data_IF_266990146472
#
_entry.id   IF_266990146472
#
_cell.length_a   1.000
_cell.length_b   1.000
_cell.length_c   1.000
_cell.angle_alpha   90.00
_cell.angle_beta   90.00
_cell.angle_gamma   90.00
#
_symmetry.space_group_name_H-M   'P 1'
#
loop_
_entity.id
_entity.type
_entity.pdbx_description
1 polymer ?
#
# COMPACT_ATOMS: atom_id res chain seq x y z
N UNK A 1 18.01 -58.31 -43.34
CA UNK A 1 18.91 -56.67 -42.99
C UNK A 1 18.34 -56.20 -41.76
N UNK A 2 18.95 -56.09 -40.29
CA UNK A 2 19.75 -55.29 -39.68
C UNK A 2 18.77 -54.44 -38.81
N UNK A 3 18.31 -54.47 -37.37
CA UNK A 3 19.12 -53.89 -36.48
C UNK A 3 18.82 -52.65 -36.11
N UNK A 4 18.08 -52.79 -34.60
CA UNK A 4 18.39 -51.73 -33.95
C UNK A 4 17.72 -50.39 -33.64
N UNK A 5 17.28 -49.72 -32.89
CA UNK A 5 17.59 -49.62 -31.79
C UNK A 5 16.37 -49.11 -30.67
N UNK A 6 16.26 -49.26 -29.56
CA UNK A 6 15.93 -48.87 -28.51
C UNK A 6 15.56 -47.17 -28.05
N UNK A 7 14.83 -46.50 -26.96
CA UNK A 7 13.60 -45.66 -27.01
C UNK A 7 13.97 -44.56 -26.97
N UNK A 8 13.15 -43.58 -27.55
CA UNK A 8 13.52 -41.59 -27.58
C UNK A 8 12.54 -41.49 -26.49
N UNK A 9 12.27 -40.85 -25.28
CA UNK A 9 11.53 -40.14 -24.39
C UNK A 9 11.80 -39.02 -24.42
N UNK A 10 10.47 -38.40 -25.19
CA UNK A 10 10.84 -36.57 -25.48
C UNK A 10 10.44 -36.11 -24.06
N UNK A 11 11.48 -35.91 -23.94
CA UNK A 11 11.17 -34.76 -22.29
C UNK A 11 10.73 -33.66 -22.78
N UNK A 12 9.40 -33.23 -22.37
CA UNK A 12 9.08 -31.86 -22.68
C UNK A 12 9.72 -30.67 -21.65
N UNK A 13 10.77 -30.15 -21.73
CA UNK A 13 11.52 -29.35 -21.71
C UNK A 13 10.64 -28.05 -22.17
N UNK A 14 9.89 -27.23 -21.12
CA UNK A 14 9.21 -25.86 -21.36
C UNK A 14 9.73 -24.76 -20.40
N UNK A 15 11.13 -24.79 -21.80
CA UNK A 15 12.14 -23.69 -20.99
C UNK A 15 11.28 -22.38 -21.79
N UNK A 16 10.78 -21.86 -20.57
CA UNK A 16 9.73 -20.58 -20.63
C UNK A 16 10.66 -19.67 -20.54
N UNK A 17 11.74 -18.98 -21.51
CA UNK A 17 12.22 -17.67 -21.91
C UNK A 17 11.86 -16.81 -21.65
N UNK A 18 11.37 -16.31 -20.51
CA UNK A 18 10.83 -14.84 -20.61
C UNK A 18 11.56 -13.79 -20.55
N UNK A 19 11.59 -12.84 -21.74
CA UNK A 19 12.57 -11.77 -22.18
C UNK A 19 12.56 -10.91 -21.30
N UNK A 20 13.24 -10.31 -20.59
CA UNK A 20 13.76 -9.19 -19.58
C UNK A 20 14.03 -7.85 -20.99
N UNK A 21 12.58 -7.22 -21.12
CA UNK A 21 12.66 -5.64 -21.86
C UNK A 21 12.47 -5.09 -20.55
N UNK A 22 13.38 -4.20 -20.36
CA UNK A 22 13.64 -3.01 -19.84
C UNK A 22 12.96 -1.91 -20.31
N UNK A 23 11.77 -1.66 -19.75
CA UNK A 23 11.10 -0.01 -20.12
C UNK A 23 10.56 0.65 -19.82
N UNK A 24 10.98 2.35 -19.42
CA UNK A 24 10.30 3.38 -18.46
C UNK A 24 9.13 2.57 -18.08
N UNK A 25 8.31 4.08 -17.02
CA UNK A 25 7.40 3.77 -16.25
C UNK A 25 6.43 4.35 -17.24
N UNK A 26 5.64 3.48 -17.56
CA UNK A 26 4.32 3.68 -18.08
C UNK A 26 3.90 2.58 -16.98
N UNK A 27 2.73 2.96 -16.44
CA UNK A 27 2.17 2.02 -15.09
C UNK A 27 1.74 0.77 -16.05
N UNK A 28 2.38 -0.02 -15.40
CA UNK A 28 2.58 -1.71 -16.01
C UNK A 28 1.04 -1.97 -16.49
N UNK A 29 0.37 -2.28 -17.18
CA UNK A 29 -0.44 -2.96 -17.52
C UNK A 29 -1.09 -4.21 -17.08
N UNK A 30 0.65 -4.61 -16.90
CA UNK A 30 0.62 -6.10 -16.55
C UNK A 30 0.67 -6.26 -14.84
N UNK A 31 1.02 -4.80 -13.92
CA UNK A 31 0.42 -4.85 -13.17
C UNK A 31 -1.23 -4.91 -11.94
N UNK A 32 -1.55 -3.97 -12.75
CA UNK A 32 -2.46 -3.80 -12.68
C UNK A 32 -3.59 -5.26 -12.87
N UNK A 33 -3.60 -6.03 -14.16
CA UNK A 33 -3.82 -7.31 -13.93
C UNK A 33 -3.31 -8.24 -12.98
N UNK A 34 -2.08 -8.08 -12.41
CA UNK A 34 -1.67 -8.79 -11.54
C UNK A 34 -1.75 -8.99 -9.76
N UNK A 35 -2.31 -7.51 -9.71
CA UNK A 35 -3.10 -6.72 -8.55
C UNK A 35 -4.75 -7.52 -8.47
N UNK A 36 -5.39 -7.65 -9.22
CA UNK A 36 -6.61 -7.65 -9.47
C UNK A 36 -7.06 -8.94 -9.21
N UNK A 37 -6.05 -10.28 -9.78
CA UNK A 37 -5.57 -11.39 -9.42
C UNK A 37 -5.07 -11.46 -7.93
N UNK A 38 -4.61 -11.00 -7.21
CA UNK A 38 -4.03 -11.25 -6.26
C UNK A 38 -5.10 -10.51 -4.95
N UNK A 39 -6.20 -9.75 -5.62
CA UNK A 39 -7.51 -9.36 -4.81
C UNK A 39 -8.66 -10.34 -4.74
N UNK A 40 -8.71 -11.01 -6.25
CA UNK A 40 -9.82 -12.00 -6.27
C UNK A 40 -9.39 -13.18 -5.06
N UNK A 41 -7.94 -13.82 -5.23
CA UNK A 41 -7.78 -14.68 -4.15
C UNK A 41 -7.72 -14.72 -3.15
N UNK A 42 -7.45 -13.23 -2.78
CA UNK A 42 -7.17 -12.62 -0.92
C UNK A 42 -9.23 -12.65 -0.37
N UNK A 43 -10.05 -12.75 -1.72
CA UNK A 43 -11.58 -12.22 -1.52
C UNK A 43 -12.04 -13.86 -1.26
N UNK A 44 -11.05 -15.14 -1.89
CA UNK A 44 -11.67 -16.71 -1.73
C UNK A 44 -10.90 -17.05 -0.80
N UNK A 45 -9.96 -16.35 -0.38
CA UNK A 45 -9.28 -16.41 1.15
C UNK A 45 -9.81 -16.34 2.58
N UNK A 46 -11.01 -15.29 2.16
CA UNK A 46 -11.53 -14.68 3.12
C UNK A 46 -12.67 -15.57 3.29
N UNK A 47 -13.21 -15.18 2.44
CA UNK A 47 -14.49 -16.51 2.28
C UNK A 47 -14.52 -17.92 3.16
N UNK A 48 -13.02 -18.65 2.65
CA UNK A 48 -12.56 -19.98 3.18
C UNK A 48 -12.31 -19.70 4.64
N UNK A 49 -11.85 -18.58 5.39
CA UNK A 49 -11.56 -18.33 6.73
C UNK A 49 -10.08 -18.63 7.24
N UNK A 50 -9.42 -18.65 5.74
CA UNK A 50 -7.68 -18.71 6.02
C UNK A 50 -6.74 -17.46 6.34
N UNK A 51 -7.01 -17.59 7.44
CA UNK A 51 -6.17 -16.31 8.03
C UNK A 51 -4.75 -16.06 7.66
N UNK A 52 -4.21 -17.59 7.60
CA UNK A 52 -2.50 -17.21 6.97
C UNK A 52 -2.14 -17.18 5.54
N UNK A 53 -3.17 -17.59 4.68
CA UNK A 53 -3.55 -17.23 3.10
C UNK A 53 -3.85 -15.39 3.29
N UNK A 54 -4.90 -15.45 3.85
CA UNK A 54 -5.19 -13.56 3.66
C UNK A 54 -3.87 -13.00 4.73
N UNK A 55 -3.12 -13.06 4.76
CA UNK A 55 -2.26 -12.46 5.59
C UNK A 55 -0.73 -12.47 4.14
N UNK A 56 -0.80 -13.26 4.06
CA UNK A 56 0.19 -13.84 2.86
C UNK A 56 -0.10 -13.18 1.61
N UNK A 57 -1.06 -13.60 1.05
CA UNK A 57 -1.62 -12.41 -0.16
C UNK A 57 -1.68 -11.09 0.31
N UNK A 58 -1.74 -10.53 1.42
CA UNK A 58 -2.31 -9.16 1.95
C UNK A 58 -0.06 -8.98 1.55
N UNK A 59 0.51 -9.05 2.13
CA UNK A 59 2.22 -8.80 1.81
C UNK A 59 2.39 -8.85 1.21
N UNK A 60 1.79 -9.39 -0.15
CA UNK A 60 2.13 -10.12 -1.74
C UNK A 60 1.22 -9.31 -2.48
N UNK A 61 0.33 -8.38 -2.14
CA UNK A 61 -0.42 -7.19 -2.62
C UNK A 61 0.43 -5.83 -2.41
N UNK A 62 0.87 -5.73 -1.23
CA UNK A 62 1.85 -4.53 -0.61
C UNK A 62 2.68 -4.53 -1.33
N UNK A 63 3.81 -5.78 -1.46
CA UNK A 63 4.91 -5.91 -2.47
C UNK A 63 4.68 -5.27 -3.87
N UNK A 64 4.09 -5.62 -4.59
CA UNK A 64 3.13 -5.36 -5.91
C UNK A 64 3.05 -4.23 -5.86
N UNK A 65 2.25 -3.52 -4.94
CA UNK A 65 1.75 -2.20 -5.06
C UNK A 65 3.08 -1.56 -4.95
N UNK A 66 4.18 -1.43 -4.33
CA UNK A 66 4.94 -1.14 -3.86
C UNK A 66 6.22 -0.63 -5.57
N UNK A 67 6.00 -2.47 -5.77
CA UNK A 67 6.97 -2.51 -6.81
C UNK A 67 6.27 -1.87 -8.47
N UNK A 68 5.14 -1.45 -8.49
CA UNK A 68 4.37 -1.20 -9.62
C UNK A 68 3.77 -0.13 -9.47
N UNK A 69 4.01 0.90 -8.28
CA UNK A 69 4.09 2.26 -8.17
C UNK A 69 5.39 2.75 -8.53
N UNK A 70 6.29 2.03 -8.46
CA UNK A 70 7.67 2.37 -8.39
C UNK A 70 7.76 3.17 -6.91
N UNK A 71 9.18 3.94 -6.88
CA UNK A 71 8.76 4.47 -5.26
C UNK A 71 8.14 6.10 -5.99
N UNK A 72 7.06 5.94 -5.95
CA UNK A 72 6.56 7.00 -5.93
C UNK A 72 6.35 8.34 -4.60
N UNK A 73 7.93 9.35 -5.18
CA UNK A 73 8.41 10.24 -4.37
C UNK A 73 6.96 10.82 -4.04
N UNK A 74 6.37 11.06 -2.97
CA UNK A 74 5.23 11.72 -2.40
C UNK A 74 5.50 13.20 -2.46
N UNK A 75 4.38 13.78 -2.93
CA UNK A 75 4.53 15.18 -3.39
C UNK A 75 5.12 15.89 -2.17
N UNK A 76 6.11 16.67 -1.94
CA UNK A 76 6.18 17.31 -0.80
C UNK A 76 4.83 18.20 0.34
N UNK A 77 3.75 18.45 -0.40
CA UNK A 77 2.55 18.79 -0.34
C UNK A 77 2.13 17.79 0.54
N UNK A 78 1.95 16.53 -0.04
CA UNK A 78 1.30 15.12 0.85
C UNK A 78 1.81 14.79 1.86
N UNK A 79 3.55 15.31 2.12
CA UNK A 79 4.10 15.06 3.17
C UNK A 79 3.77 15.77 4.10
N UNK A 80 3.77 17.31 3.71
CA UNK A 80 3.30 17.97 4.84
C UNK A 80 1.68 17.97 5.19
N UNK A 81 0.80 17.46 4.50
CA UNK A 81 -0.83 17.26 4.42
C UNK A 81 -0.76 16.23 5.84
N UNK A 82 0.36 14.69 5.46
CA UNK A 82 -0.16 13.82 6.57
C UNK A 82 0.85 14.36 7.64
N UNK A 83 1.80 15.16 7.90
CA UNK A 83 2.56 15.37 8.92
C UNK A 83 1.41 16.69 9.66
N UNK A 84 0.56 17.51 9.43
CA UNK A 84 -0.42 18.46 9.53
C UNK A 84 -1.36 17.72 10.40
N UNK A 85 -2.07 16.95 9.27
CA UNK A 85 -3.01 15.85 9.39
C UNK A 85 -2.63 15.05 11.28
N UNK A 86 -1.63 14.33 11.04
CA UNK A 86 -1.12 13.92 12.51
C UNK A 86 -0.78 14.93 13.82
N UNK A 87 -0.20 16.15 13.03
CA UNK A 87 -0.64 17.55 14.61
C UNK A 87 -1.92 17.56 14.70
N UNK A 88 -3.12 17.70 13.89
CA UNK A 88 -4.36 17.66 14.62
C UNK A 88 -5.00 16.89 15.24
N UNK A 89 -4.50 15.65 15.11
CA UNK A 89 -5.17 14.64 15.98
C UNK A 89 -4.22 14.78 17.11
N UNK A 90 -3.12 14.70 17.11
CA UNK A 90 -2.33 15.06 18.23
C UNK A 90 -2.89 16.28 19.53
N UNK A 91 -3.12 17.46 18.83
CA UNK A 91 -3.62 18.39 19.43
C UNK A 91 -5.32 18.39 19.74
N UNK A 92 -6.06 17.43 18.89
CA UNK A 92 -7.55 16.84 19.64
C UNK A 92 -7.26 16.22 20.87
N UNK A 93 -5.97 15.64 20.87
CA UNK A 93 -6.17 14.70 22.07
C UNK A 93 -5.72 15.89 23.25
N UNK A 94 -4.74 16.47 23.10
CA UNK A 94 -4.36 17.58 24.44
C UNK A 94 -5.37 18.33 24.83
N UNK A 95 -6.11 18.61 23.73
CA UNK A 95 -7.84 19.58 24.11
C UNK A 95 -8.47 18.87 24.82
N UNK A 96 -8.64 16.90 24.63
CA UNK A 96 -9.46 16.45 25.45
C UNK A 96 -8.87 16.19 27.04
N UNK A 97 -7.35 16.00 27.19
CA UNK A 97 -7.03 15.94 28.23
C UNK A 97 -7.33 17.42 29.19
N UNK A 98 -7.00 18.86 28.44
CA UNK A 98 -7.24 19.44 29.12
C UNK A 98 -8.71 19.85 29.22
N UNK A 99 -9.78 19.44 28.89
CA UNK A 99 -10.74 19.39 28.90
C UNK A 99 -11.22 18.78 30.41
N UNK A 100 -10.53 17.66 30.61
CA UNK A 100 -10.89 16.63 31.96
C UNK A 100 -9.81 17.52 32.79
N UNK A 101 -8.88 18.40 32.93
CA UNK A 101 -8.74 19.56 34.00
C UNK A 101 -9.50 20.42 34.65
N UNK A 102 -10.55 20.64 33.24
CA UNK A 102 -11.03 21.59 33.87
C UNK A 102 -10.58 23.55 33.98
N UNK A 103 -9.29 23.51 33.33
CA UNK A 103 -8.73 24.92 33.58
C UNK A 103 -9.06 25.68 31.87
N UNK A 104 -9.77 26.38 32.20
CA UNK A 104 -10.55 27.34 31.50
C UNK A 104 -9.24 28.07 30.35
N UNK A 105 -8.06 28.10 31.23
CA UNK A 105 -6.98 28.78 30.21
C UNK A 105 -6.38 27.97 29.53
N UNK A 106 -5.91 26.88 30.25
CA UNK A 106 -5.42 25.52 29.43
C UNK A 106 -6.51 25.19 28.34
N UNK A 107 -7.83 25.10 28.49
CA UNK A 107 -8.51 24.80 27.06
C UNK A 107 -8.55 25.42 26.30
N UNK A 108 -8.52 27.16 26.52
CA UNK A 108 -8.52 27.66 25.22
C UNK A 108 -7.81 27.93 24.51
N UNK A 109 -6.11 28.03 25.51
CA UNK A 109 -5.03 27.88 24.52
C UNK A 109 -5.04 26.52 23.71
N UNK A 110 -5.35 25.59 23.94
CA UNK A 110 -5.39 24.11 22.68
C UNK A 110 -6.47 24.43 22.18
N UNK A 111 -7.61 24.91 22.27
CA UNK A 111 -8.50 25.18 21.04
C UNK A 111 -7.71 25.91 19.85
N UNK A 112 -7.27 27.40 20.64
CA UNK A 112 -6.64 28.08 19.52
C UNK A 112 -5.45 26.91 18.93
N UNK A 113 -4.61 26.31 19.58
CA UNK A 113 -3.56 25.76 18.38
C UNK A 113 -4.22 24.82 17.67
N UNK A 114 -5.41 24.06 18.14
CA UNK A 114 -5.88 22.86 17.14
C UNK A 114 -6.43 23.95 16.32
N UNK A 115 -6.91 24.64 16.28
CA UNK A 115 -7.76 25.87 15.21
C UNK A 115 -6.71 26.05 14.15
N UNK A 116 -5.77 26.92 14.38
CA UNK A 116 -4.52 26.96 13.29
C UNK A 116 -4.12 25.67 12.95
N UNK A 117 -4.03 24.95 13.08
CA UNK A 117 -3.60 23.55 12.59
C UNK A 117 -4.74 22.95 11.34
N UNK A 118 -6.07 23.20 12.04
CA UNK A 118 -7.00 22.87 11.38
C UNK A 118 -7.38 23.72 10.17
N UNK A 119 -6.89 24.97 9.83
CA UNK A 119 -6.78 26.01 8.87
C UNK A 119 -5.75 25.77 8.22
N UNK A 120 -4.10 25.22 8.70
CA UNK A 120 -3.22 25.00 7.70
C UNK A 120 -3.51 23.84 7.24
N UNK A 121 -3.95 23.20 8.06
CA UNK A 121 -4.81 21.11 6.82
C UNK A 121 -5.85 21.72 5.88
N UNK A 122 -6.61 22.37 6.10
CA UNK A 122 -7.55 22.89 5.01
C UNK A 122 -7.01 23.83 3.73
N UNK A 123 -5.37 24.30 4.14
CA UNK A 123 -5.21 25.31 3.06
C UNK A 123 -3.88 24.54 2.06
N UNK A 124 -3.78 22.93 2.80
CA UNK A 124 -2.64 22.07 2.11
C UNK A 124 -3.76 21.35 1.38
N UNK A 125 -5.51 21.18 1.64
CA UNK A 125 -6.24 20.03 0.66
C UNK A 125 -6.63 21.13 -0.17
N UNK A 126 -6.59 22.06 -0.40
CA UNK A 126 -6.80 23.05 -1.46
C UNK A 126 -5.89 23.06 -2.91
#
# INVERSE_FOLDING_TARGET
MSLRHLPIALLTACAVVSPLLAAAPQADPQCHAQRQALREQLQQARLQGDKLQQTQLNAELQTLTKQCQGLVALHPRQVEYEHVNRQVERRETLLREALGTGNAQLIELRRDQLAKSREKLETLRR
#
